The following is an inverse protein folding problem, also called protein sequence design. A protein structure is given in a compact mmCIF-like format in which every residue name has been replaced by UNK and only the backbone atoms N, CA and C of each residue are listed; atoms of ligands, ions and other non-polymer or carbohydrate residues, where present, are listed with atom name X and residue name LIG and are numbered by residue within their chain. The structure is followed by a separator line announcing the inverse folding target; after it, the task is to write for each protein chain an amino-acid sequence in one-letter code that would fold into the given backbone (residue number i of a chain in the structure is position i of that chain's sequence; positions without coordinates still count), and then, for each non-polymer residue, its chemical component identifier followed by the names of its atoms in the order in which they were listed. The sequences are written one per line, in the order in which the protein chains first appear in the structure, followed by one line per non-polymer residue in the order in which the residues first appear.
data_IF_861328563491
#
_entry.id   IF_861328563491
#
_cell.length_a   1.000
_cell.length_b   1.000
_cell.length_c   1.000
_cell.angle_alpha   90.00
_cell.angle_beta   90.00
_cell.angle_gamma   90.00
#
_symmetry.space_group_name_H-M   'P 1'
#
loop_
_entity.id
_entity.type
_entity.pdbx_description
1 polymer ?
#
# COMPACT_ATOMS: atom_id res chain seq x y z
N UNK A 1 -26.73 -30.66 14.84
CA UNK A 1 -26.49 -31.38 14.03
C UNK A 1 -25.41 -30.50 12.92
N UNK A 2 -24.16 -30.63 13.29
CA UNK A 2 -23.36 -29.49 12.71
C UNK A 2 -22.70 -30.05 11.88
N UNK A 3 -23.15 -30.04 10.79
CA UNK A 3 -22.40 -30.88 9.35
C UNK A 3 -21.31 -29.89 9.36
N UNK A 4 -20.05 -30.63 9.43
CA UNK A 4 -18.80 -30.03 9.03
C UNK A 4 -18.41 -29.62 8.03
N UNK A 5 -19.34 -28.83 7.41
CA UNK A 5 -18.98 -28.25 5.92
C UNK A 5 -17.57 -27.24 6.46
N UNK A 6 -16.26 -27.87 5.17
CA UNK A 6 -15.14 -27.43 5.36
C UNK A 6 -14.73 -25.89 5.42
N UNK A 7 -13.64 -25.35 5.87
CA UNK A 7 -13.31 -23.55 5.92
C UNK A 7 -13.63 -23.39 4.57
N UNK A 8 -13.15 -24.01 3.20
CA UNK A 8 -13.26 -23.29 2.38
C UNK A 8 -14.09 -23.95 1.19
N UNK A 9 -15.16 -23.38 0.55
CA UNK A 9 -15.81 -23.87 -0.30
C UNK A 9 -15.46 -23.74 -1.85
N UNK A 10 -14.80 -24.30 -2.79
CA UNK A 10 -14.52 -23.94 -4.24
C UNK A 10 -15.91 -24.30 -4.52
N UNK A 11 -15.99 -23.23 -5.47
CA UNK A 11 -17.61 -22.85 -6.39
C UNK A 11 -17.23 -23.11 -7.85
N UNK A 12 -17.22 -24.44 -8.68
CA UNK A 12 -16.20 -24.49 -9.99
C UNK A 12 -17.27 -23.46 -11.21
N UNK A 13 -16.71 -22.77 -12.01
CA UNK A 13 -17.51 -22.33 -13.19
C UNK A 13 -18.41 -23.65 -13.53
N UNK A 14 -18.67 -24.70 -13.73
CA UNK A 14 -19.17 -25.78 -13.81
C UNK A 14 -18.97 -27.35 -13.05
N UNK A 15 -20.19 -27.36 -12.52
CA UNK A 15 -20.04 -28.72 -11.35
C UNK A 15 -21.10 -28.38 -10.41
N UNK A 16 -20.71 -29.51 -9.39
CA UNK A 16 -21.17 -29.39 -7.67
C UNK A 16 -20.03 -28.66 -7.10
N UNK A 17 -20.43 -27.81 -6.42
CA UNK A 17 -19.03 -27.54 -5.31
C UNK A 17 -18.83 -28.23 -4.47
N UNK A 18 -17.63 -28.21 -4.10
CA UNK A 18 -16.87 -29.42 -2.61
C UNK A 18 -16.55 -28.19 -1.85
N UNK A 19 -15.52 -29.02 -0.97
CA UNK A 19 -15.32 -28.45 0.52
C UNK A 19 -14.12 -28.95 0.60
N UNK A 20 -13.03 -27.51 1.12
CA UNK A 20 -11.51 -27.90 1.72
C UNK A 20 -11.52 -27.46 3.00
N UNK A 21 -10.33 -28.39 3.74
CA UNK A 21 -10.32 -27.86 4.93
C UNK A 21 -8.45 -26.62 4.95
N UNK A 22 -8.36 -26.73 4.26
CA UNK A 22 -7.20 -25.64 4.25
C UNK A 22 -7.28 -24.93 2.40
N UNK A 23 -7.04 -23.88 2.30
CA UNK A 23 -6.69 -22.84 1.14
C UNK A 23 -5.64 -23.31 0.51
N UNK A 24 -4.74 -23.94 1.20
CA UNK A 24 -3.88 -25.14 -0.35
C UNK A 24 -4.53 -26.12 -1.11
N UNK A 25 -5.08 -26.74 -0.22
CA UNK A 25 -5.89 -27.67 -0.76
C UNK A 25 -7.00 -26.74 -1.90
N UNK A 26 -7.88 -25.77 -1.67
CA UNK A 26 -8.67 -25.38 -2.60
C UNK A 26 -8.25 -24.83 -3.46
N UNK A 27 -6.81 -23.93 -3.14
CA UNK A 27 -6.23 -23.57 -4.55
C UNK A 27 -5.70 -24.57 -5.32
N UNK A 28 -5.40 -26.05 -4.61
CA UNK A 28 -4.60 -27.28 -5.62
C UNK A 28 -6.03 -27.49 -6.89
N UNK A 29 -7.11 -27.39 -6.07
CA UNK A 29 -8.14 -27.99 -7.15
C UNK A 29 -9.02 -27.28 -7.98
N UNK A 30 -9.02 -26.08 -7.39
CA UNK A 30 -9.57 -24.68 -8.20
C UNK A 30 -8.81 -24.41 -9.82
N UNK A 31 -9.91 -24.67 -10.41
CA UNK A 31 -9.40 -23.98 -11.88
C UNK A 31 -9.76 -22.97 -12.38
N UNK A 32 -9.43 -22.83 -13.18
CA UNK A 32 -8.99 -21.26 -14.30
C UNK A 32 -10.59 -20.53 -14.27
N UNK A 33 -11.22 -19.56 -13.54
CA UNK A 33 -12.83 -19.29 -13.54
C UNK A 33 -13.34 -19.21 -12.06
N UNK A 34 -13.22 -20.70 -11.28
CA UNK A 34 -13.21 -20.69 -9.87
C UNK A 34 -13.65 -19.83 -8.79
N UNK A 35 -14.64 -19.54 -7.81
CA UNK A 35 -14.34 -18.84 -7.30
C UNK A 35 -14.18 -19.75 -5.59
N UNK A 36 -13.61 -19.23 -4.77
CA UNK A 36 -12.91 -20.05 -3.32
C UNK A 36 -13.51 -19.41 -2.11
N UNK A 37 -14.69 -19.43 -1.21
CA UNK A 37 -15.42 -18.95 -0.73
C UNK A 37 -15.28 -19.64 0.72
N UNK A 38 -14.38 -18.54 1.47
CA UNK A 38 -13.74 -18.61 2.56
C UNK A 38 -15.27 -18.71 3.73
N UNK A 39 -16.16 -19.49 4.36
CA UNK A 39 -16.87 -19.91 5.29
C UNK A 39 -16.29 -20.06 6.85
N UNK A 40 -15.77 -18.81 7.02
CA UNK A 40 -15.09 -18.57 8.71
C UNK A 40 -14.77 -17.41 9.09
N UNK A 41 -15.31 -17.06 10.53
CA UNK A 41 -14.87 -15.88 11.23
C UNK A 41 -13.97 -15.69 11.93
N UNK A 42 -13.61 -16.58 12.03
CA UNK A 42 -11.70 -16.43 12.83
C UNK A 42 -10.64 -16.47 11.85
N UNK A 43 -9.45 -16.28 12.51
CA UNK A 43 -8.16 -16.88 11.67
C UNK A 43 -7.63 -18.04 11.54
N UNK A 44 -7.72 -18.22 9.84
CA UNK A 44 -6.77 -19.44 9.41
C UNK A 44 -5.31 -19.21 9.35
N UNK A 45 -4.62 -19.48 9.91
CA UNK A 45 -2.82 -19.87 8.98
C UNK A 45 -2.86 -20.30 8.01
N UNK A 46 -2.08 -19.15 7.53
CA UNK A 46 -1.99 -20.06 6.02
C UNK A 46 -0.39 -20.09 5.60
N UNK A 47 0.19 -21.58 4.96
CA UNK A 47 1.91 -21.33 4.40
C UNK A 47 1.92 -20.29 3.40
N UNK A 48 3.22 -20.45 2.82
CA UNK A 48 3.58 -20.23 1.75
C UNK A 48 2.73 -20.85 0.52
N UNK A 49 2.35 -19.99 -0.42
CA UNK A 49 1.11 -20.86 -1.57
C UNK A 49 2.73 -20.92 -2.41
N UNK A 50 2.04 -22.27 -3.39
CA UNK A 50 2.56 -22.50 -4.52
C UNK A 50 2.49 -21.72 -5.21
N UNK A 51 3.38 -21.34 -6.31
CA UNK A 51 3.77 -20.28 -7.44
C UNK A 51 2.45 -20.43 -8.24
N UNK A 52 1.82 -19.40 -8.43
CA UNK A 52 0.53 -19.37 -9.27
C UNK A 52 0.85 -18.47 -10.43
N UNK A 53 -0.25 -19.26 -11.09
CA UNK A 53 -0.19 -18.70 -12.65
C UNK A 53 0.62 -19.51 -13.75
N UNK A 54 0.31 -21.13 -13.67
CA UNK A 54 0.59 -22.10 -13.86
C UNK A 54 -1.05 -22.02 -15.34
N UNK A 55 -0.69 -22.60 -16.01
CA UNK A 55 -1.48 -23.45 -17.18
C UNK A 55 -3.04 -23.77 -16.51
N UNK A 56 -3.60 -23.58 -16.19
CA UNK A 56 -5.45 -24.10 -15.80
C UNK A 56 -5.15 -23.18 -14.35
N UNK A 57 -4.51 -22.54 -14.19
CA UNK A 57 -4.93 -21.33 -12.58
C UNK A 57 -4.78 -20.39 -12.66
N UNK A 58 -4.93 -19.64 -14.51
CA UNK A 58 -4.95 -18.29 -14.48
C UNK A 58 -5.71 -17.62 -14.28
N UNK A 59 -7.10 -17.75 -13.26
CA UNK A 59 -7.98 -16.89 -13.39
C UNK A 59 -8.43 -17.57 -11.70
N UNK A 60 -8.26 -16.76 -10.56
CA UNK A 60 -8.58 -17.44 -9.25
C UNK A 60 -9.53 -16.19 -8.28
N UNK A 61 -10.47 -16.53 -7.87
CA UNK A 61 -11.16 -15.58 -7.29
C UNK A 61 -11.04 -15.99 -5.33
N UNK A 62 -10.62 -15.42 -4.30
CA UNK A 62 -10.60 -15.61 -3.03
C UNK A 62 -11.93 -14.54 -2.46
N UNK A 63 -12.59 -15.35 -1.93
CA UNK A 63 -13.81 -14.21 -1.56
C UNK A 63 -14.59 -14.75 -0.02
N UNK A 64 -14.44 -13.62 0.46
CA UNK A 64 -15.25 -14.36 2.06
C UNK A 64 -16.84 -14.73 1.52
N UNK A 65 -17.86 -15.68 2.41
CA UNK A 65 -18.82 -15.74 2.07
C UNK A 65 -19.66 -15.02 2.66
N UNK A 66 -20.90 -14.29 2.23
CA UNK A 66 -22.19 -14.19 3.05
C UNK A 66 -22.48 -14.06 4.35
N UNK A 67 -21.89 -12.78 4.94
CA UNK A 67 -21.94 -13.00 6.73
C UNK A 67 -20.51 -13.28 7.20
N UNK A 68 -19.92 -14.09 6.90
CA UNK A 68 -18.54 -14.04 7.08
C UNK A 68 -17.20 -13.21 6.69
N UNK A 69 -16.57 -13.51 7.72
CA UNK A 69 -15.08 -12.13 8.07
C UNK A 69 -13.76 -12.99 7.99
N UNK A 70 -13.52 -13.57 6.99
CA UNK A 70 -12.59 -14.55 7.12
C UNK A 70 -11.12 -13.90 7.23
N UNK A 71 -10.28 -14.09 8.58
CA UNK A 71 -8.80 -13.67 8.38
C UNK A 71 -7.86 -14.52 7.75
N UNK A 72 -6.68 -14.23 6.79
CA UNK A 72 -5.91 -15.21 6.51
C UNK A 72 -4.41 -14.47 6.82
N UNK A 73 -3.68 -15.26 7.79
CA UNK A 73 -2.88 -14.95 8.52
C UNK A 73 -1.56 -15.89 8.12
N UNK A 74 -0.67 -15.16 7.32
CA UNK A 74 0.88 -15.94 6.97
C UNK A 74 2.09 -15.46 7.99
N UNK A 75 2.21 -16.37 8.40
CA UNK A 75 3.70 -16.15 9.61
C UNK A 75 5.28 -16.82 8.62
N UNK A 76 5.26 -16.75 7.38
CA UNK A 76 6.36 -17.34 7.12
C UNK A 76 6.33 -18.84 6.67
N UNK A 77 7.28 -19.41 5.61
CA UNK A 77 7.35 -20.87 5.41
C UNK A 77 8.54 -21.16 6.64
N UNK A 78 8.76 -22.61 6.50
CA UNK A 78 10.02 -23.25 6.50
C UNK A 78 11.06 -22.82 6.16
N UNK A 79 12.31 -22.71 7.10
CA UNK A 79 13.55 -21.72 6.87
C UNK A 79 13.72 -22.59 5.22
N UNK A 80 13.89 -24.04 4.70
CA UNK A 80 13.84 -24.35 3.87
C UNK A 80 13.00 -24.27 2.56
N UNK A 81 12.51 -23.57 2.56
CA UNK A 81 11.62 -23.13 1.43
C UNK A 81 12.50 -22.10 0.28
N UNK A 82 12.56 -22.26 -0.80
CA UNK A 82 13.20 -21.14 -1.39
C UNK A 82 12.57 -19.78 -1.18
N UNK A 83 11.46 -19.97 -0.89
CA UNK A 83 11.11 -18.19 -0.66
C UNK A 83 10.26 -17.76 0.38
N UNK A 84 10.08 -18.43 2.11
CA UNK A 84 9.51 -18.56 3.30
C UNK A 84 8.77 -16.92 3.59
N UNK A 85 9.66 -16.19 2.88
CA UNK A 85 9.02 -14.78 3.28
C UNK A 85 7.88 -14.17 1.96
N UNK A 86 7.12 -15.38 1.29
CA UNK A 86 5.84 -14.88 0.38
C UNK A 86 5.03 -15.47 0.77
N UNK A 87 3.66 -15.23 0.56
CA UNK A 87 2.78 -15.88 0.63
C UNK A 87 2.27 -15.80 -0.62
N UNK A 88 2.19 -15.09 -1.38
CA UNK A 88 1.67 -15.16 -2.91
C UNK A 88 2.69 -14.83 -4.00
N UNK A 89 2.86 -16.18 -4.45
CA UNK A 89 4.30 -15.97 -5.48
C UNK A 89 3.32 -15.95 -6.92
N UNK A 90 3.23 -14.86 -8.18
CA UNK A 90 2.81 -14.42 -8.90
C UNK A 90 3.36 -15.10 -10.15
N UNK A 91 3.21 -15.46 -11.05
CA UNK A 91 4.14 -16.06 -12.49
C UNK A 91 2.91 -15.28 -13.75
N UNK A 92 3.66 -15.01 -14.70
CA UNK A 92 2.98 -15.10 -16.02
C UNK A 92 2.15 -13.84 -15.56
N UNK A 93 0.56 -14.73 -16.73
CA UNK A 93 -0.72 -13.63 -16.94
C UNK A 93 -1.77 -14.05 -15.72
N UNK A 94 -1.51 -14.16 -14.63
CA UNK A 94 -2.38 -14.51 -13.17
C UNK A 94 -3.37 -13.49 -13.25
N UNK A 95 -5.01 -13.96 -13.38
CA UNK A 95 -5.69 -12.63 -12.59
C UNK A 95 -5.99 -13.44 -11.27
N UNK A 96 -5.98 -12.87 -10.31
CA UNK A 96 -6.24 -12.90 -8.71
C UNK A 96 -7.29 -11.93 -8.61
N UNK A 97 -8.13 -12.12 -8.04
CA UNK A 97 -9.42 -11.37 -6.93
C UNK A 97 -9.87 -12.00 -5.61
N UNK A 98 -9.14 -10.64 -4.90
CA UNK A 98 -9.97 -10.92 -3.69
C UNK A 98 -10.67 -10.19 -2.69
N UNK A 99 -11.52 -10.94 -2.29
CA UNK A 99 -13.37 -10.08 -2.61
C UNK A 99 -13.73 -9.98 -0.53
N UNK A 100 -13.69 -9.01 0.55
CA UNK A 100 -14.30 -8.93 1.36
C UNK A 100 -13.14 -10.16 2.76
N UNK A 101 -12.28 -10.17 2.14
CA UNK A 101 -10.83 -11.29 2.78
C UNK A 101 -9.82 -10.37 3.75
N UNK A 102 -9.86 -10.05 5.10
CA UNK A 102 -8.86 -9.68 6.08
C UNK A 102 -7.77 -10.39 6.06
N UNK A 103 -6.43 -10.08 5.66
CA UNK A 103 -5.07 -10.35 5.46
C UNK A 103 -3.79 -10.16 6.26
N UNK A 104 -3.50 -10.81 7.08
CA UNK A 104 -2.20 -10.85 8.29
C UNK A 104 -1.04 -10.89 7.72
N UNK A 105 0.30 -10.10 7.94
CA UNK A 105 1.57 -10.76 7.98
C UNK A 105 2.12 -10.53 9.37
N UNK A 106 2.48 -11.80 10.14
CA UNK A 106 3.34 -11.78 10.97
C UNK A 106 4.75 -11.74 10.78
N UNK A 107 5.87 -11.16 10.71
CA UNK A 107 7.11 -11.13 10.34
C UNK A 107 7.50 -11.29 11.50
N UNK A 108 8.07 -12.76 11.61
CA UNK A 108 8.88 -14.03 12.95
C UNK A 108 10.58 -13.42 12.46
N UNK A 109 11.22 -13.36 13.32
CA UNK A 109 12.83 -13.57 13.91
C UNK A 109 13.42 -14.20 13.37
N UNK A 110 12.18 -16.10 14.04
CA UNK A 110 13.36 -16.95 13.19
C UNK A 110 12.91 -17.18 12.13
N UNK A 111 12.35 -16.88 11.22
CA UNK A 111 12.27 -17.35 9.65
C UNK A 111 13.05 -16.29 8.73
N UNK A 112 14.18 -17.00 8.47
CA UNK A 112 15.34 -16.37 7.76
C UNK A 112 14.62 -16.03 6.73
N UNK A 113 14.75 -14.54 6.18
CA UNK A 113 13.95 -13.98 4.55
C UNK A 113 14.68 -12.91 4.47
N UNK A 114 14.95 -12.83 3.06
CA UNK A 114 15.37 -11.36 2.67
C UNK A 114 14.65 -10.09 3.09
N UNK A 115 13.48 -10.21 2.52
CA UNK A 115 12.28 -9.63 2.57
C UNK A 115 11.00 -10.18 2.85
N UNK A 116 10.00 -9.96 3.73
CA UNK A 116 8.86 -10.11 3.47
C UNK A 116 7.74 -9.51 2.76
N UNK A 117 6.61 -10.67 2.05
CA UNK A 117 5.61 -10.07 1.40
C UNK A 117 4.17 -10.62 0.83
N UNK A 118 3.52 -10.00 1.48
CA UNK A 118 1.97 -10.46 0.60
C UNK A 118 2.07 -10.90 -0.89
N UNK A 119 2.30 -10.14 -1.66
CA UNK A 119 2.02 -10.36 -3.32
C UNK A 119 3.62 -10.04 -3.86
N UNK A 120 4.19 -11.09 -3.91
CA UNK A 120 5.53 -11.10 -5.02
C UNK A 120 4.84 -11.08 -6.47
N UNK A 121 4.98 -10.28 -7.49
CA UNK A 121 4.47 -10.19 -8.83
C UNK A 121 5.89 -10.08 -9.86
N UNK A 122 5.61 -11.79 -10.80
CA UNK A 122 6.43 -11.49 -11.76
C UNK A 122 5.57 -11.39 -13.38
N UNK A 123 6.03 -10.56 -13.86
CA UNK A 123 5.36 -10.65 -14.88
C UNK A 123 4.27 -9.76 -15.05
N UNK A 124 3.03 -9.79 -16.51
CA UNK A 124 1.87 -9.07 -16.43
C UNK A 124 0.72 -9.44 -15.57
N UNK A 125 0.52 -9.46 -13.82
CA UNK A 125 0.07 -10.15 -13.09
C UNK A 125 -1.21 -9.01 -13.10
N UNK A 126 -2.78 -9.58 -13.04
CA UNK A 126 -3.79 -8.78 -12.89
C UNK A 126 -4.03 -8.69 -11.23
N UNK A 127 -4.28 -8.22 -10.27
CA UNK A 127 -4.38 -8.38 -9.02
C UNK A 127 -5.53 -7.11 -8.65
N UNK A 128 -6.75 -7.99 -8.02
CA UNK A 128 -7.97 -6.81 -8.06
C UNK A 128 -7.91 -6.94 -6.40
N UNK A 129 -7.93 -6.16 -5.08
CA UNK A 129 -8.29 -6.34 -4.10
C UNK A 129 -9.84 -5.24 -3.52
N UNK A 130 -10.57 -6.00 -3.33
CA UNK A 130 -12.00 -5.42 -2.83
C UNK A 130 -12.46 -5.75 -1.22
N UNK A 131 -12.87 -4.71 -0.49
CA UNK A 131 -13.43 -4.67 0.83
C UNK A 131 -12.63 -5.35 1.87
N UNK A 132 -11.28 -5.29 1.58
CA UNK A 132 -9.96 -6.20 2.26
C UNK A 132 -9.64 -4.95 3.54
N UNK A 133 -8.98 -5.79 4.46
CA UNK A 133 -8.05 -5.11 5.31
C UNK A 133 -6.59 -6.05 5.68
N UNK A 134 -5.70 -4.85 5.67
CA UNK A 134 -4.21 -5.41 5.60
C UNK A 134 -3.42 -5.00 6.73
N UNK A 135 -3.26 -6.19 7.52
CA UNK A 135 -2.39 -5.85 8.63
C UNK A 135 -0.78 -6.46 8.74
N UNK A 136 0.01 -5.18 8.79
CA UNK A 136 1.63 -5.84 8.84
C UNK A 136 2.41 -5.51 10.45
N UNK A 137 2.26 -7.03 11.19
CA UNK A 137 2.74 -7.19 12.49
C UNK A 137 4.28 -7.18 12.08
N UNK A 138 5.40 -6.38 12.35
CA UNK A 138 6.57 -6.22 12.01
C UNK A 138 7.24 -5.83 13.05
N UNK A 139 7.03 -6.26 14.43
CA UNK A 139 7.78 -5.45 15.47
C UNK A 139 9.58 -5.24 15.47
N UNK A 140 9.98 -5.94 14.76
CA UNK A 140 11.52 -5.80 14.03
C UNK A 140 11.86 -5.15 13.26
N UNK A 141 10.73 -4.33 12.33
CA UNK A 141 11.26 -3.48 11.17
C UNK A 141 11.69 -4.43 9.99
N UNK A 142 11.26 -5.55 10.39
CA UNK A 142 12.38 -6.50 8.87
C UNK A 142 12.33 -5.54 7.59
N UNK A 143 12.68 -6.09 6.79
CA UNK A 143 12.51 -5.49 5.44
C UNK A 143 10.97 -6.01 5.19
N UNK A 144 10.36 -5.36 4.99
CA UNK A 144 8.78 -6.00 4.50
C UNK A 144 7.85 -4.75 3.36
N UNK A 145 7.04 -5.58 2.65
CA UNK A 145 6.47 -4.98 1.64
C UNK A 145 4.78 -5.92 1.32
N UNK A 146 3.44 -5.00 1.39
CA UNK A 146 2.36 -5.65 1.08
C UNK A 146 2.89 -6.29 -0.43
N UNK A 147 3.00 -5.49 -1.43
CA UNK A 147 3.37 -5.85 -3.18
C UNK A 147 4.71 -5.14 -2.87
N UNK A 148 5.30 -6.60 -4.23
CA UNK A 148 6.84 -6.60 -4.43
C UNK A 148 6.47 -6.77 -5.67
N UNK A 149 7.39 -5.93 -6.91
CA UNK A 149 7.48 -6.34 -8.22
C UNK A 149 8.31 -6.13 -8.64
N UNK A 150 8.87 -7.47 -9.31
CA UNK A 150 10.47 -8.31 -9.74
C UNK A 150 10.60 -8.22 -10.81
N UNK A 151 11.42 -8.57 -11.97
CA UNK A 151 11.32 -8.83 -13.36
C UNK A 151 11.46 -9.83 -13.49
N UNK A 152 10.30 -10.33 -14.96
CA UNK A 152 10.06 -11.55 -15.02
C UNK A 152 11.09 -12.04 -16.02
N UNK A 153 11.86 -13.55 -15.48
CA UNK A 153 12.82 -14.31 -15.91
C UNK A 153 13.05 -14.59 -17.53
N UNK A 154 11.29 -14.25 -18.18
CA UNK A 154 11.03 -15.12 -19.24
C UNK A 154 10.32 -14.28 -20.18
N UNK A 155 11.14 -14.07 -21.28
CA UNK A 155 10.67 -13.43 -22.72
C UNK A 155 9.30 -13.65 -22.72
N UNK A 156 8.51 -12.94 -22.03
CA UNK A 156 7.28 -12.33 -22.65
C UNK A 156 7.11 -11.95 -23.78
N UNK A 157 6.54 -12.29 -24.97
CA UNK A 157 6.62 -12.38 -26.10
C UNK A 157 5.11 -11.51 -26.49
N UNK A 158 4.38 -11.25 -24.91
CA UNK A 158 2.74 -10.73 -25.17
C UNK A 158 3.26 -9.30 -24.41
N UNK A 159 2.29 -8.45 -25.47
CA UNK A 159 2.17 -6.48 -24.75
C UNK A 159 1.13 -6.29 -23.85
N UNK A 160 0.58 -8.09 -22.99
CA UNK A 160 0.03 -7.91 -21.38
C UNK A 160 0.83 -6.96 -20.38
N UNK A 161 0.18 -5.94 -19.60
CA UNK A 161 0.84 -5.06 -18.62
C UNK A 161 -0.09 -5.66 -17.32
N UNK A 162 1.04 -5.25 -16.26
CA UNK A 162 0.74 -5.34 -15.13
C UNK A 162 -0.41 -4.57 -14.66
N UNK A 163 -1.21 -5.41 -13.60
CA UNK A 163 -2.79 -4.86 -13.22
C UNK A 163 -3.02 -4.91 -11.96
N UNK A 164 -2.84 -3.45 -11.12
CA UNK A 164 -3.14 -3.83 -9.58
C UNK A 164 -4.38 -2.96 -9.43
N UNK A 165 -5.06 -3.24 -8.88
CA UNK A 165 -5.96 -2.70 -8.51
C UNK A 165 -6.92 -3.00 -6.83
N UNK A 166 -6.51 -1.62 -6.53
CA UNK A 166 -7.42 -1.54 -4.41
C UNK A 166 -8.44 -0.20 -4.53
N UNK A 167 -9.71 -1.21 -4.26
CA UNK A 167 -10.63 -0.15 -3.92
C UNK A 167 -11.41 -1.06 -2.54
N UNK A 168 -11.73 0.26 -1.36
CA UNK A 168 -11.94 -0.09 -0.33
C UNK A 168 -11.01 -0.57 0.37
N UNK A 169 -9.55 -0.57 0.35
CA UNK A 169 -8.90 -1.20 1.08
C UNK A 169 -7.77 -0.03 1.94
N UNK A 170 -8.01 -1.12 3.24
CA UNK A 170 -7.20 -0.74 4.22
C UNK A 170 -5.60 -0.70 4.31
N UNK A 171 -4.53 -0.74 4.31
CA UNK A 171 -3.22 -1.24 4.84
C UNK A 171 -2.89 -0.71 6.19
N UNK A 172 -2.44 -1.15 6.84
CA UNK A 172 -1.34 -0.90 8.16
C UNK A 172 -0.03 -1.81 8.69
N UNK A 173 0.78 -0.86 8.93
CA UNK A 173 1.70 -1.69 10.07
C UNK A 173 3.22 -1.28 9.79
N UNK A 174 4.47 -2.19 9.60
CA UNK A 174 5.44 -1.75 9.52
C UNK A 174 5.99 -2.30 8.63
N UNK A 175 5.45 -1.97 7.50
CA UNK A 175 6.11 -2.16 5.86
C UNK A 175 5.63 -1.21 5.10
N UNK A 176 6.49 -1.03 3.58
CA UNK A 176 6.17 -0.57 2.21
C UNK A 176 4.76 -0.85 2.01
N UNK A 177 3.81 -0.26 0.83
CA UNK A 177 2.70 -0.74 0.39
C UNK A 177 3.41 -1.28 -0.79
N UNK A 178 4.11 -0.90 -1.85
CA UNK A 178 4.39 -1.23 -3.45
C UNK A 178 6.03 -0.95 -3.11
N UNK A 179 6.82 -2.27 -2.86
CA UNK A 179 8.30 -2.65 -3.04
C UNK A 179 8.82 -2.54 -4.77
N UNK A 180 9.24 -1.63 -5.56
CA UNK A 180 9.57 -1.62 -7.02
C UNK A 180 10.79 -2.36 -7.07
N UNK A 181 11.19 -3.85 -7.40
CA UNK A 181 12.58 -4.28 -7.55
C UNK A 181 12.43 -4.66 -9.29
N UNK A 182 12.05 -3.90 -9.99
CA UNK A 182 12.09 -4.21 -11.61
C UNK A 182 11.55 -3.19 -11.99
N UNK A 183 11.79 -3.08 -13.85
CA UNK A 183 11.25 -2.53 -14.25
C UNK A 183 9.70 -2.81 -15.03
N UNK A 184 9.02 -2.88 -14.08
CA UNK A 184 7.62 -3.13 -14.50
C UNK A 184 6.76 -2.16 -15.39
N UNK A 185 6.17 -2.71 -16.41
CA UNK A 185 4.92 -1.95 -17.14
C UNK A 185 3.94 -2.42 -17.07
N UNK A 186 2.80 -1.01 -16.80
CA UNK A 186 1.17 -1.21 -16.93
C UNK A 186 0.76 -0.23 -15.12
N UNK A 187 -0.45 -0.77 -15.06
CA UNK A 187 -1.29 0.26 -13.82
C UNK A 187 -1.14 -0.27 -12.90
N UNK A 188 -0.96 0.54 -11.90
CA UNK A 188 -1.82 0.58 -10.00
C UNK A 188 -2.35 1.52 -9.85
N UNK A 189 -3.44 1.10 -9.57
CA UNK A 189 -4.84 1.92 -8.98
C UNK A 189 -5.47 2.00 -7.61
N UNK A 190 -5.71 3.17 -6.90
CA UNK A 190 -6.07 2.72 -5.17
C UNK A 190 -7.39 3.77 -5.46
N UNK A 191 -8.75 3.18 -4.91
CA UNK A 191 -9.17 3.93 -4.95
C UNK A 191 -10.65 3.75 -3.44
N UNK A 192 -10.78 5.22 -3.08
CA UNK A 192 -10.94 4.61 -1.76
C UNK A 192 -10.43 4.24 -0.75
N UNK A 193 -9.35 4.51 -0.72
CA UNK A 193 -8.36 3.27 0.06
C UNK A 193 -7.50 4.36 1.48
N UNK A 194 -7.26 3.63 2.13
CA UNK A 194 -6.23 4.01 3.60
C UNK A 194 -5.49 3.40 3.87
N UNK A 195 -3.96 4.13 3.86
CA UNK A 195 -2.59 3.68 4.18
C UNK A 195 -2.04 3.95 5.18
N UNK A 196 -1.87 3.46 6.83
CA UNK A 196 -1.33 3.83 7.18
C UNK A 196 0.44 2.96 7.71
N UNK A 197 1.02 3.32 6.91
CA UNK A 197 2.52 2.67 7.12
C UNK A 197 4.18 3.40 7.60
N UNK A 198 4.53 2.16 8.31
CA UNK A 198 6.22 2.90 8.90
C UNK A 198 7.09 3.00 7.71
N UNK A 199 6.83 2.21 6.36
CA UNK A 199 7.24 2.70 4.98
C UNK A 199 7.42 3.77 4.86
N UNK A 200 6.66 3.54 2.99
CA UNK A 200 6.71 4.27 1.67
C UNK A 200 5.81 3.59 1.20
N UNK A 201 4.43 4.58 0.29
CA UNK A 201 3.55 4.01 -0.46
C UNK A 201 3.96 3.51 -1.41
N UNK A 202 5.32 4.17 -1.88
CA UNK A 202 6.10 3.16 -3.18
C UNK A 202 7.75 3.58 -2.70
N UNK A 203 8.23 2.60 -3.02
CA UNK A 203 9.75 2.35 -2.58
C UNK A 203 10.34 1.93 -4.10
N UNK A 204 11.04 2.61 -4.90
CA UNK A 204 11.45 2.15 -6.12
C UNK A 204 12.68 2.22 -5.69
N UNK A 205 13.73 0.69 -6.08
CA UNK A 205 15.40 0.32 -5.76
C UNK A 205 15.32 -0.13 -7.17
N UNK A 206 14.39 -0.14 -8.08
CA UNK A 206 14.67 -1.07 -9.54
C UNK A 206 15.31 -2.38 -9.85
N UNK A 207 16.22 -2.70 -10.89
CA UNK A 207 16.88 -3.22 -11.23
C UNK A 207 18.47 -3.03 -11.68
N UNK A 208 19.00 -3.76 -11.81
CA UNK A 208 20.56 -4.53 -12.59
C UNK A 208 19.80 -3.91 -14.36
N UNK A 209 20.60 -3.22 -15.10
CA UNK A 209 20.64 -3.00 -16.35
C UNK A 209 20.64 -4.00 -17.26
N UNK A 210 18.94 -4.86 -17.49
CA UNK A 210 18.54 -5.96 -18.18
C UNK A 210 18.02 -5.89 -19.34
N UNK A 211 16.78 -4.70 -19.26
CA UNK A 211 15.46 -4.20 -19.87
C UNK A 211 15.54 -3.11 -19.79
N UNK A 212 15.07 -2.21 -20.77
CA UNK A 212 14.75 -0.91 -20.67
C UNK A 212 13.73 -0.36 -19.36
N UNK A 213 13.87 0.79 -19.54
CA UNK A 213 13.09 1.89 -18.13
C UNK A 213 11.76 1.34 -18.29
N UNK A 214 10.96 0.67 -17.55
CA UNK A 214 9.84 0.43 -17.52
C UNK A 214 9.03 1.54 -16.95
N UNK A 215 7.63 1.80 -17.40
CA UNK A 215 6.80 2.29 -16.93
C UNK A 215 5.40 2.22 -15.81
N UNK A 216 5.24 2.88 -14.50
CA UNK A 216 4.40 2.10 -13.96
C UNK A 216 3.20 3.38 -13.80
N UNK A 217 1.86 3.43 -14.13
CA UNK A 217 1.22 4.34 -14.15
C UNK A 217 0.35 4.06 -13.01
N UNK A 218 0.10 5.01 -12.16
CA UNK A 218 -0.22 5.04 -10.61
C UNK A 218 -1.49 6.14 -10.39
N UNK A 219 -2.97 5.57 -10.41
CA UNK A 219 -3.96 6.39 -10.13
C UNK A 219 -4.21 6.22 -8.57
N UNK A 220 -4.48 7.47 -7.74
CA UNK A 220 -4.96 7.70 -6.41
C UNK A 220 -6.23 8.25 -6.70
N UNK A 221 -7.25 7.95 -6.13
CA UNK A 221 -8.46 8.72 -6.22
C UNK A 221 -9.01 8.46 -4.10
N UNK A 222 -9.27 9.37 -4.30
CA UNK A 222 -9.94 9.56 -2.41
C UNK A 222 -8.79 8.28 -1.38
N UNK A 223 -7.90 8.95 -1.42
CA UNK A 223 -7.08 7.88 -0.86
C UNK A 223 -6.01 8.56 0.23
N UNK A 224 -6.29 8.02 1.83
CA UNK A 224 -5.50 9.00 2.64
C UNK A 224 -4.08 7.45 2.86
N UNK A 225 -3.17 8.42 2.97
CA UNK A 225 -1.55 8.09 3.33
C UNK A 225 -1.25 8.70 4.23
N UNK A 226 -1.04 7.72 5.50
CA UNK A 226 -0.30 8.33 6.92
C UNK A 226 1.18 7.43 6.32
N UNK A 227 2.75 8.46 6.37
CA UNK A 227 3.52 7.33 6.31
C UNK A 227 4.73 7.87 7.13
N UNK A 228 5.66 6.98 7.90
CA UNK A 228 6.88 7.49 8.79
C UNK A 228 8.09 7.33 7.76
N UNK A 229 8.00 7.36 6.61
CA UNK A 229 9.07 7.52 4.93
C UNK A 229 8.59 7.89 4.60
N UNK A 230 9.56 8.88 3.31
CA UNK A 230 8.85 9.00 2.33
C UNK A 230 7.90 8.58 1.65
N UNK A 231 6.46 9.39 1.57
CA UNK A 231 5.47 8.67 0.49
C UNK A 231 5.65 8.23 -0.67
N UNK A 232 6.95 8.41 -1.32
CA UNK A 232 7.60 7.88 -2.74
C UNK A 232 8.82 7.87 -2.47
N UNK A 233 9.53 6.92 -2.53
CA UNK A 233 11.49 7.04 -2.66
C UNK A 233 11.21 6.34 -3.72
N UNK A 234 12.54 7.13 -4.18
CA UNK A 234 13.22 6.37 -5.67
C UNK A 234 14.97 5.95 -5.40
N UNK A 235 15.56 4.84 -5.27
CA UNK A 235 17.23 4.89 -4.96
C UNK A 235 17.62 4.13 -5.85
N UNK A 236 18.24 4.80 -6.82
CA UNK A 236 18.86 3.88 -7.95
C UNK A 236 20.16 3.26 -7.76
N UNK A 237 20.67 3.50 -6.43
CA UNK A 237 21.75 2.82 -5.46
C UNK A 237 21.61 3.49 -4.27
N UNK A 238 22.04 2.37 -2.95
CA UNK A 238 22.04 2.78 -1.78
C UNK A 238 23.23 3.67 -1.07
N UNK A 239 23.85 4.01 -1.77
CA UNK A 239 24.69 5.02 -1.62
C UNK A 239 24.83 6.30 -2.67
N UNK A 240 25.65 7.40 -2.24
CA UNK A 240 25.80 8.60 -3.44
C UNK A 240 27.85 8.54 -3.59
N UNK A 241 27.97 8.00 -3.34
CA UNK A 241 29.56 7.62 -3.43
C UNK A 241 30.29 7.11 -4.48
N UNK A 242 29.27 6.63 -5.38
CA UNK A 242 29.79 5.75 -7.07
C UNK A 242 30.26 4.53 -6.24
N UNK A 243 30.18 4.05 -4.49
CA UNK A 243 30.58 2.46 -4.46
C UNK A 243 29.97 1.80 -4.94
N UNK A 244 28.77 1.63 -5.57
CA UNK A 244 27.55 0.83 -5.54
C UNK A 244 27.03 0.80 -7.11
N UNK A 245 26.50 0.02 -7.87
CA UNK A 245 26.14 -0.19 -8.84
C UNK A 245 25.03 0.52 -9.46
N UNK A 246 24.58 1.09 -10.72
CA UNK A 246 23.98 2.07 -10.75
C UNK A 246 22.44 0.76 -11.30
N UNK A 247 21.28 1.05 -10.46
CA UNK A 247 20.26 0.52 -10.86
C UNK A 247 19.33 1.01 -11.93
N UNK A 248 18.68 1.00 -12.61
CA UNK A 248 17.64 1.84 -13.79
C UNK A 248 16.37 1.67 -12.48
N UNK A 249 15.91 2.52 -12.85
CA UNK A 249 14.46 2.88 -12.41
C UNK A 249 13.60 2.70 -13.26
N UNK A 250 12.77 2.27 -12.87
CA UNK A 250 10.95 2.46 -14.09
C UNK A 250 10.48 3.84 -13.71
N UNK A 251 9.78 4.37 -14.71
CA UNK A 251 9.35 6.30 -15.09
C UNK A 251 7.99 5.69 -13.96
N UNK A 252 7.74 6.09 -13.13
CA UNK A 252 6.63 6.47 -12.07
C UNK A 252 5.77 7.92 -12.50
N UNK A 253 4.74 7.44 -13.11
CA UNK A 253 3.72 8.28 -13.44
C UNK A 253 2.38 8.24 -12.42
N UNK A 254 2.09 9.75 -11.65
CA UNK A 254 1.27 9.71 -10.52
C UNK A 254 0.13 10.51 -11.10
N UNK A 255 -1.10 9.95 -11.13
CA UNK A 255 -2.41 10.79 -11.07
C UNK A 255 -2.80 10.64 -9.63
N UNK A 256 -3.13 11.73 -9.11
CA UNK A 256 -3.81 11.54 -7.76
C UNK A 256 -4.84 12.65 -7.53
N UNK A 257 -6.28 12.33 -7.03
CA UNK A 257 -7.42 13.21 -7.49
C UNK A 257 -7.77 13.07 -5.67
N UNK A 258 -8.28 14.35 -5.10
CA UNK A 258 -8.98 14.32 -4.20
C UNK A 258 -8.64 13.41 -2.78
N UNK A 259 -6.94 13.22 -3.37
CA UNK A 259 -6.38 12.66 -1.78
C UNK A 259 -5.58 13.16 -0.68
N UNK A 260 -5.39 12.64 0.47
CA UNK A 260 -4.86 13.23 1.86
C UNK A 260 -3.88 12.42 2.20
N UNK A 261 -2.08 12.97 1.76
CA UNK A 261 -0.79 12.78 2.57
C UNK A 261 -0.03 13.23 3.85
N UNK A 262 -0.08 12.60 4.80
CA UNK A 262 0.31 12.59 5.70
C UNK A 262 2.06 12.36 5.60
N UNK A 263 2.82 13.04 6.83
CA UNK A 263 4.06 12.62 7.19
C UNK A 263 3.51 12.08 9.12
N UNK A 264 3.95 11.19 9.70
CA UNK A 264 3.82 10.76 10.59
C UNK A 264 5.35 11.68 11.29
N UNK A 265 5.79 11.77 11.02
CA UNK A 265 6.97 13.00 11.75
C UNK A 265 6.93 14.55 11.00
N UNK A 266 6.70 15.40 11.95
CA UNK A 266 7.10 16.43 11.88
C UNK A 266 7.67 16.97 10.89
N UNK A 267 7.55 17.53 9.54
CA UNK A 267 8.81 18.28 8.53
C UNK A 267 9.04 17.29 7.84
N UNK A 268 8.63 15.67 7.34
CA UNK A 268 8.42 14.69 6.88
C UNK A 268 8.50 15.17 5.35
N UNK A 269 9.31 14.32 4.63
CA UNK A 269 10.05 14.36 3.27
C UNK A 269 8.69 13.72 2.61
N UNK A 270 7.85 14.25 1.39
CA UNK A 270 6.75 13.52 0.77
C UNK A 270 7.56 12.41 -0.38
N UNK A 271 8.21 13.51 -1.32
CA UNK A 271 9.16 12.67 -2.21
C UNK A 271 10.78 12.67 -2.09
N UNK A 272 11.24 11.64 -2.10
CA UNK A 272 13.03 11.16 -1.93
C UNK A 272 13.57 10.58 -3.40
N UNK A 273 14.17 11.51 -3.75
CA UNK A 273 14.92 10.64 -4.99
C UNK A 273 16.27 10.47 -4.33
N UNK A 274 17.03 9.46 -4.62
CA UNK A 274 18.83 9.13 -4.06
C UNK A 274 19.30 8.28 -5.20
N UNK A 275 20.87 8.47 -5.53
CA UNK A 275 21.65 8.05 -6.64
C UNK A 275 22.43 8.22 -6.77
N UNK A 276 23.21 7.44 -7.55
CA UNK A 276 24.55 7.96 -8.40
C UNK A 276 24.24 8.94 -9.62
N UNK A 277 22.61 8.47 -10.02
CA UNK A 277 22.69 9.46 -11.36
C UNK A 277 22.79 10.79 -11.29
N UNK A 278 22.52 11.51 -12.11
CA UNK A 278 22.18 12.88 -11.76
C UNK A 278 20.94 13.48 -11.59
N UNK A 279 20.57 14.37 -10.62
CA UNK A 279 19.46 15.28 -10.12
C UNK A 279 18.44 15.23 -11.14
N UNK A 280 19.04 15.99 -12.71
CA UNK A 280 18.38 16.19 -13.42
C UNK A 280 17.62 14.75 -14.44
N UNK A 281 18.58 13.56 -14.55
CA UNK A 281 17.74 12.62 -14.59
C UNK A 281 16.73 11.96 -13.94
N UNK A 282 17.16 11.71 -12.02
CA UNK A 282 15.84 11.27 -11.58
C UNK A 282 15.12 12.29 -10.80
N UNK A 283 14.91 13.20 -11.18
CA UNK A 283 13.92 14.33 -11.74
C UNK A 283 12.33 13.58 -13.00
N UNK A 284 13.41 13.17 -14.43
CA UNK A 284 12.37 12.57 -15.51
C UNK A 284 11.94 11.77 -14.81
N UNK A 285 12.22 10.69 -13.78
CA UNK A 285 11.62 9.70 -12.72
C UNK A 285 10.58 9.46 -12.76
N UNK A 286 10.09 10.63 -12.00
CA UNK A 286 8.67 10.92 -11.74
C UNK A 286 7.93 12.07 -12.62
N UNK A 287 6.75 11.53 -12.57
CA UNK A 287 5.24 12.64 -13.61
C UNK A 287 4.47 12.92 -12.64
N UNK A 288 4.35 14.07 -11.96
CA UNK A 288 2.68 14.10 -11.17
C UNK A 288 1.70 14.69 -11.82
N UNK A 289 0.46 14.79 -11.61
CA UNK A 289 -0.58 14.61 -12.10
C UNK A 289 -1.77 15.01 -10.94
N UNK A 290 -1.83 15.86 -9.64
CA UNK A 290 -2.63 16.19 -8.59
C UNK A 290 -3.91 17.23 -9.17
N UNK A 291 -4.56 16.83 -8.33
CA UNK A 291 -5.70 17.60 -7.86
C UNK A 291 -6.80 17.63 -7.14
N UNK A 292 -6.72 18.78 -5.99
CA UNK A 292 -7.45 19.00 -5.13
C UNK A 292 -6.68 18.06 -3.73
N UNK A 293 -5.44 17.84 -3.68
CA UNK A 293 -4.81 16.99 -2.76
C UNK A 293 -4.51 17.94 -1.70
N UNK A 294 -4.47 17.33 -0.39
CA UNK A 294 -4.56 17.54 0.76
C UNK A 294 -2.80 17.09 1.67
N UNK A 295 -2.09 17.77 2.13
CA UNK A 295 -0.76 17.52 2.33
C UNK A 295 -0.84 17.96 4.27
N UNK A 296 -0.07 17.11 5.03
CA UNK A 296 -0.24 17.15 6.46
C UNK A 296 1.29 16.87 6.86
N UNK A 297 2.04 18.18 7.35
CA UNK A 297 3.34 17.70 8.04
C UNK A 297 4.58 17.52 7.35
N UNK A 298 4.34 17.98 5.68
CA UNK A 298 5.74 17.56 5.04
C UNK A 298 6.54 19.21 5.21
N UNK A 299 7.32 19.42 5.56
CA UNK A 299 8.68 20.05 5.12
C UNK A 299 9.64 20.61 3.99
N UNK A 300 9.76 19.01 3.54
CA UNK A 300 10.15 18.89 2.12
C UNK A 300 9.40 17.71 0.94
N UNK A 301 9.14 18.73 0.02
CA UNK A 301 8.05 18.30 -1.01
C UNK A 301 8.80 16.85 -2.10
N UNK A 302 9.85 17.39 -2.51
CA UNK A 302 11.12 16.34 -3.24
C UNK A 302 12.11 16.95 -2.82
N UNK A 303 12.67 16.13 -2.19
CA UNK A 303 14.24 15.50 -1.74
C UNK A 303 15.22 14.85 -2.76
N UNK A 304 15.62 15.66 -3.69
CA UNK A 304 16.90 14.92 -4.43
C UNK A 304 18.17 14.70 -4.01
N UNK A 305 18.73 13.86 -3.82
CA UNK A 305 20.24 13.80 -3.97
C UNK A 305 21.05 12.53 -4.60
N UNK A 306 21.81 13.04 -5.72
CA UNK A 306 22.58 12.77 -6.19
C UNK A 306 23.82 12.69 -6.83
N UNK A 307 24.64 11.55 -7.13
CA UNK A 307 26.50 11.46 -6.79
C UNK A 307 26.84 11.37 -8.00
N UNK A 308 26.89 12.41 -8.75
CA UNK A 308 28.02 12.89 -9.66
C UNK A 308 29.04 13.19 -9.23
N UNK A 309 30.23 13.99 -10.22
CA UNK A 309 31.43 14.32 -9.37
C UNK A 309 31.46 15.11 -8.47
N UNK A 310 30.13 15.91 -7.74
CA UNK A 310 29.86 16.47 -6.37
C UNK A 310 28.74 15.74 -6.05
N UNK A 311 28.60 16.00 -4.66
CA UNK A 311 26.80 15.28 -4.16
C UNK A 311 26.09 16.67 -4.35
N UNK A 312 25.57 16.65 -5.22
CA UNK A 312 24.45 17.64 -5.27
C UNK A 312 23.05 17.49 -4.93
N UNK A 313 22.34 18.06 -3.44
CA UNK A 313 21.28 17.87 -2.88
C UNK A 313 20.42 19.47 -3.52
N UNK A 314 18.92 18.74 -3.73
CA UNK A 314 18.29 19.84 -4.27
C UNK A 314 17.15 19.46 -3.38
N UNK A 315 15.86 20.64 -3.02
CA UNK A 315 15.12 20.31 -2.04
C UNK A 315 13.98 21.00 -2.67
N UNK A 316 12.59 20.55 -2.84
CA UNK A 316 11.23 21.13 -3.07
C UNK A 316 10.74 21.79 -2.01
N UNK A 317 10.07 23.05 -1.31
CA UNK A 317 8.81 23.35 -0.39
C UNK A 317 7.98 23.54 -1.04
N UNK A 318 6.57 23.24 -0.40
CA UNK A 318 5.31 23.28 -1.13
C UNK A 318 5.17 24.12 -2.75
N UNK A 319 5.75 25.34 -2.30
CA UNK A 319 5.39 26.21 -3.51
C UNK A 319 6.00 26.05 -4.73
N UNK A 320 7.53 25.72 -4.61
CA UNK A 320 8.16 25.28 -5.76
C UNK A 320 7.73 23.89 -5.84
N UNK A 321 6.88 23.11 -5.22
CA UNK A 321 6.30 21.61 -5.82
C UNK A 321 5.27 22.18 -6.84
N UNK A 322 4.15 22.82 -6.06
CA UNK A 322 3.18 23.21 -7.01
C UNK A 322 3.52 24.00 -8.50
N UNK A 323 4.41 24.92 -8.35
CA UNK A 323 4.84 25.50 -9.01
C UNK A 323 5.64 24.82 -10.68
N UNK A 324 6.13 23.52 -9.90
CA UNK A 324 7.50 22.74 -10.74
C UNK A 324 6.06 22.17 -11.50
N UNK A 325 4.75 21.64 -10.73
CA UNK A 325 3.97 20.79 -12.25
C UNK A 325 3.02 21.46 -13.19
N UNK A 326 3.00 22.44 -12.55
CA UNK A 326 1.91 23.46 -13.11
C UNK A 326 2.73 24.52 -14.42
N UNK A 327 4.01 24.41 -14.13
CA UNK A 327 4.96 24.73 -15.15
C UNK A 327 4.97 23.91 -16.78
N UNK A 328 4.87 22.78 -16.34
CA UNK A 328 5.47 21.82 -17.74
C UNK A 328 3.78 21.34 -18.09
N UNK A 329 3.64 21.42 -19.25
CA UNK A 329 1.93 21.24 -19.62
C UNK A 329 1.72 20.14 -19.84
N UNK A 330 2.33 19.32 -19.79
CA UNK A 330 1.53 17.93 -19.45
C UNK A 330 1.44 17.27 -17.95
N UNK A 331 1.60 18.07 -17.24
CA UNK A 331 1.30 17.85 -15.83
C UNK A 331 0.52 18.93 -15.04
N UNK A 332 0.02 18.69 -14.10
CA UNK A 332 -0.71 19.50 -13.03
C UNK A 332 -0.43 19.34 -11.51
N UNK A 333 -0.87 20.46 -10.23
CA UNK A 333 -0.90 20.02 -9.18
C UNK A 333 -1.87 21.67 -8.97
N UNK A 334 -2.94 21.32 -9.08
CA UNK A 334 -3.94 22.01 -8.77
C UNK A 334 -5.17 22.26 -7.62
N UNK A 335 -5.75 22.89 -6.85
CA UNK A 335 -6.24 22.74 -5.89
C UNK A 335 -5.44 22.62 -4.80
N UNK A 336 -4.41 22.21 -5.03
CA UNK A 336 -3.70 21.63 -3.88
C UNK A 336 -3.50 22.52 -2.35
N UNK A 337 -3.46 22.05 -1.08
CA UNK A 337 -3.49 22.63 0.38
C UNK A 337 -2.47 22.24 1.35
N UNK A 338 -1.79 22.61 1.67
CA UNK A 338 -1.79 22.28 3.38
C UNK A 338 -2.83 22.26 4.72
N UNK A 339 -2.83 21.37 5.06
CA UNK A 339 -3.66 20.84 6.30
C UNK A 339 -3.22 21.29 7.18
N UNK A 340 -3.91 22.36 8.07
CA UNK A 340 -3.51 22.93 9.62
C UNK A 340 -3.68 21.76 10.84
N UNK A 341 -3.39 21.61 11.71
CA UNK A 341 -3.76 20.48 12.74
C UNK A 341 -5.56 20.27 13.06
N UNK A 342 -6.43 21.24 13.21
CA UNK A 342 -7.40 21.46 13.35
C UNK A 342 -8.52 20.60 12.30
N UNK A 343 -7.91 20.58 10.80
CA UNK A 343 -8.71 20.16 9.88
C UNK A 343 -8.50 18.68 10.24
N UNK A 344 -7.77 17.56 11.42
CA UNK A 344 -8.36 16.63 11.96
C UNK A 344 -9.35 16.58 12.96
N UNK A 345 -9.78 15.69 12.93
CA UNK A 345 -11.02 15.04 14.04
C UNK A 345 -9.98 14.75 15.33
N UNK A 346 -8.26 13.64 14.88
CA UNK A 346 -7.79 13.95 16.00
C UNK A 346 -6.19 13.89 15.89
N UNK A 347 -6.15 15.83 15.91
CA UNK A 347 -4.76 15.74 15.14
C UNK A 347 -3.77 14.90 16.21
N UNK A 348 -3.75 15.46 17.71
CA UNK A 348 -3.52 14.74 18.57
C UNK A 348 -2.48 13.20 18.25
N UNK A 349 -4.04 12.30 18.09
CA UNK A 349 -3.18 11.12 17.67
C UNK A 349 -2.14 10.95 16.62
N UNK A 350 -2.43 11.99 15.90
CA UNK A 350 -1.18 11.59 14.57
C UNK A 350 -0.13 12.13 14.73
N UNK A 351 0.04 12.89 16.05
CA UNK A 351 1.28 13.94 15.93
C UNK A 351 2.00 13.14 17.28
N UNK A 352 1.43 12.39 17.95
CA UNK A 352 1.66 11.14 19.07
C UNK A 352 2.08 10.31 18.27
N UNK A 353 1.51 9.63 17.71
CA UNK A 353 1.38 8.37 17.28
C UNK A 353 3.04 7.60 16.64
N UNK A 354 3.84 7.20 17.55
CA UNK A 354 4.81 6.29 17.42
C UNK A 354 5.17 5.81 16.27
N UNK A 355 5.82 5.59 15.22
CA UNK A 355 6.23 4.29 14.33
C UNK A 355 5.57 3.07 14.41
N UNK A 356 6.10 2.93 16.05
CA UNK A 356 5.31 1.25 16.35
C UNK A 356 4.12 0.83 16.67
N UNK A 357 3.30 2.10 16.94
CA UNK A 357 1.98 2.72 17.25
C UNK A 357 0.90 2.57 15.88
N UNK A 358 1.71 2.83 15.02
CA UNK A 358 1.42 2.61 13.67
C UNK A 358 0.53 1.57 13.12
N UNK A 359 0.63 0.48 13.48
CA UNK A 359 -0.32 -0.79 13.19
C UNK A 359 -1.50 -0.94 13.98
N UNK A 360 -1.90 0.25 15.46
CA UNK A 360 -3.04 0.31 15.92
C UNK A 360 -4.05 1.50 15.39
N UNK A 361 -3.17 1.61 14.68
CA UNK A 361 -4.13 3.24 13.68
C UNK A 361 -5.26 2.91 13.05
N UNK A 362 -6.81 2.87 13.56
CA UNK A 362 -7.94 2.51 13.25
C UNK A 362 -8.23 3.17 11.88
N UNK A 363 -8.82 2.90 11.13
CA UNK A 363 -9.52 3.66 9.99
C UNK A 363 -10.07 5.50 10.35
N UNK A 364 -11.14 5.18 11.46
CA UNK A 364 -11.71 6.23 11.91
C UNK A 364 -10.42 7.33 12.33
N UNK A 365 -9.59 6.79 12.80
CA UNK A 365 -8.84 8.37 13.47
C UNK A 365 -7.68 8.91 12.37
N UNK A 366 -7.80 8.50 11.21
CA UNK A 366 -7.85 9.21 9.75
C UNK A 366 -8.66 10.18 9.60
N UNK A 367 -9.81 10.28 9.94
CA UNK A 367 -10.91 11.56 10.21
C UNK A 367 -10.83 13.02 9.60
N UNK A 368 -10.91 13.72 8.37
CA UNK A 368 -10.84 15.05 8.34
C UNK A 368 -11.90 15.64 8.92
N UNK A 369 -11.83 16.84 9.66
CA UNK A 369 -12.97 17.40 10.36
C UNK A 369 -13.78 18.40 9.62
N UNK A 370 -15.23 17.63 9.22
CA UNK A 370 -16.38 17.87 8.52
C UNK A 370 -16.47 19.19 8.32
N UNK A 371 -17.05 19.88 9.78
CA UNK A 371 -16.84 21.47 9.49
C UNK A 371 -15.48 22.15 8.69
N UNK A 372 -14.53 21.72 8.62
CA UNK A 372 -13.33 22.38 7.91
C UNK A 372 -14.06 22.69 6.70
N UNK A 373 -14.94 21.92 5.70
CA UNK A 373 -14.98 21.14 4.18
C UNK A 373 -16.81 22.22 3.81
N UNK A 374 -17.35 22.01 5.18
CA UNK A 374 -18.70 22.50 4.94
C UNK A 374 -19.36 23.43 5.69
N UNK A 375 -18.89 24.07 6.49
CA UNK A 375 -18.99 25.59 7.46
C UNK A 375 -18.99 26.75 6.45
N UNK A 376 -19.82 27.42 6.55
CA UNK A 376 -20.10 28.99 5.91
C UNK A 376 -18.39 29.75 5.72
N UNK A 377 -18.20 29.37 6.81
CA UNK A 377 -16.47 30.05 6.62
C UNK A 377 -15.30 29.00 6.37
N UNK A 378 -15.84 27.87 6.03
CA UNK A 378 -14.56 26.92 5.61
C UNK A 378 -13.48 26.92 4.71
N UNK A 379 -12.00 26.79 5.46
CA UNK A 379 -10.62 26.71 4.72
C UNK A 379 -10.75 26.05 3.65
N UNK A 380 -11.57 25.00 3.63
CA UNK A 380 -11.77 23.84 2.43
C UNK A 380 -12.44 23.85 1.62
N UNK A 381 -12.75 23.27 0.61
CA UNK A 381 -13.63 22.84 -0.40
C UNK A 381 -13.88 21.72 -0.58
N UNK A 382 -15.02 20.91 -0.64
CA UNK A 382 -15.30 19.62 -0.80
C UNK A 382 -14.63 19.13 -2.80
N UNK A 383 -14.71 18.68 -3.23
CA UNK A 383 -14.09 18.31 -4.57
C UNK A 383 -15.16 18.79 -5.46
N UNK A 384 -14.89 18.18 -6.86
CA UNK A 384 -16.55 18.25 -7.83
C UNK A 384 -17.64 17.29 -7.60
N UNK A 385 -17.80 15.85 -6.80
CA UNK A 385 -18.64 15.18 -6.53
C UNK A 385 -19.05 15.59 -5.06
N UNK A 386 -18.40 16.24 -4.72
CA UNK A 386 -19.14 17.07 -3.28
C UNK A 386 -18.31 16.20 -2.10
N UNK A 387 -17.59 15.18 -2.10
CA UNK A 387 -16.84 14.41 -1.12
C UNK A 387 -15.39 15.57 -0.72
N UNK A 388 -15.20 15.08 0.88
CA UNK A 388 -14.14 15.62 1.48
C UNK A 388 -13.01 14.37 0.90
N UNK A 389 -11.98 15.39 0.50
CA UNK A 389 -10.64 14.58 -0.01
C UNK A 389 -10.02 13.22 0.95
N UNK A 390 -9.37 12.36 0.29
CA UNK A 390 -9.33 11.36 0.85
C UNK A 390 -10.20 9.98 1.65
N UNK A 391 -9.48 9.10 2.19
CA UNK A 391 -10.44 7.96 1.85
C UNK A 391 -12.00 8.43 2.83
N UNK A 392 -12.67 8.03 2.59
CA UNK A 392 -14.78 7.52 3.60
C UNK A 392 -14.10 6.81 4.43
N UNK A 393 -13.89 7.39 5.69
CA UNK A 393 -13.35 5.58 6.74
C UNK A 393 -15.04 5.29 7.09
N UNK A 394 -16.17 6.02 6.72
CA UNK A 394 -17.25 5.29 7.10
C UNK A 394 -17.57 3.39 5.84
N UNK A 395 -16.83 4.06 4.75
CA UNK A 395 -16.88 2.88 3.58
C UNK A 395 -15.63 1.50 3.71
N UNK A 396 -14.71 2.53 4.80
CA UNK A 396 -13.43 1.68 5.02
C UNK A 396 -13.68 0.71 6.36
N UNK A 397 -13.42 -0.38 6.36
CA UNK A 397 -13.40 -1.90 7.30
C UNK A 397 -12.60 -1.70 8.58
N UNK A 398 -12.49 -1.42 9.33
CA UNK A 398 -11.58 -1.43 10.39
C UNK A 398 -11.14 -3.17 10.28
N UNK A 399 -9.56 -3.80 10.73
CA UNK A 399 -9.51 -4.94 10.84
C UNK A 399 -9.91 -5.81 11.92
N UNK A 400 -10.25 -6.82 12.32
CA UNK A 400 -10.95 -7.51 13.23
C UNK A 400 -10.13 -7.73 14.45
N UNK A 401 -10.80 -7.79 15.59
CA UNK A 401 -10.40 -8.10 16.71
C UNK A 401 -9.59 -7.40 17.91
N UNK A 402 -9.81 -6.01 17.46
CA UNK A 402 -9.13 -5.06 18.16
C UNK A 402 -10.37 -4.31 18.67
N UNK A 403 -10.99 -4.59 20.11
CA UNK A 403 -11.01 -3.19 20.63
C UNK A 403 -11.29 -1.88 20.54
N UNK A 404 -11.56 -0.75 19.85
CA UNK A 404 -11.36 0.78 20.00
C UNK A 404 -10.84 0.72 21.52
N UNK A 405 -10.24 1.57 21.30
CA UNK A 405 -9.62 1.90 22.98
C UNK A 405 -10.31 3.38 22.93
N UNK A 406 -11.60 3.37 23.83
CA UNK A 406 -12.68 3.87 24.06
C UNK A 406 -11.78 4.90 24.54
N UNK A 407 -11.29 5.95 24.00
CA UNK A 407 -10.82 7.53 24.87
C UNK A 407 -12.57 7.99 25.65
N UNK A 408 -11.90 7.78 27.03
CA UNK A 408 -12.88 8.58 27.87
C UNK A 408 -11.90 9.65 28.06
N UNK A 409 -13.03 10.69 27.71
CA UNK A 409 -12.32 12.08 28.25
C UNK A 409 -12.17 12.39 29.93
N UNK A 410 -11.18 12.63 29.87
CA UNK A 410 -10.84 12.50 31.64
C UNK A 410 -11.44 13.84 31.96
N UNK A 411 -12.27 13.25 32.83
CA UNK A 411 -13.24 14.22 33.23
C UNK A 411 -12.35 14.77 34.54
N UNK A 412 -11.86 16.08 34.08
CA UNK A 412 -11.08 17.47 35.12
C UNK A 412 -11.72 17.40 36.72
N UNK A 413 -10.97 16.24 37.38
CA UNK A 413 -11.63 16.19 38.88
C UNK A 413 -11.16 17.80 39.34
N UNK A 414 -12.07 18.45 40.04
CA UNK A 414 -11.75 19.90 40.52
C UNK A 414 -11.19 19.54 41.62
N UNK A 415 -10.23 19.83 42.32
CA UNK A 415 -9.67 20.00 43.41
C UNK A 415 -10.64 20.32 44.43
N UNK A 416 -11.25 19.38 45.89
CA UNK A 416 -11.55 19.99 46.63
C UNK A 416 -10.51 19.94 48.13
N UNK A 417 -9.88 20.91 48.65
CA UNK A 417 -9.14 20.87 49.85
C UNK A 417 -10.08 21.07 50.89
N UNK A 418 -9.72 20.17 52.23
CA UNK A 418 -10.52 20.78 53.40
C UNK A 418 -9.38 21.46 54.35
N UNK A 419 -10.31 22.69 55.16
CA UNK A 419 -9.46 22.88 56.29
C UNK A 419 -9.80 22.11 57.69
#
# INVERSE_FOLDING_TARGET
VTDNFGRFRVQPVSGEAFYEDSLLEAISRATSGDEILLQFNDVENVPPLPRLGYPGSENVTLRAAPGFRPVLRFQGGENRSSAPGRLFHLGGSLNLRIIGVDLQIVVRNEVISDQWVMFECSGPNRIDLQDCTIEVQNPSRRPAAVIRLVDSKIEETRKEELSIRLRNVSVRGAADLMLIAGQPTGRFRAEHCMFALDGSLLNSVGAEATQGAGLLDCELVHTTVLSARPVIQMADSETVDGSMPLRILPVLKVQSKSCVYASLAPGGTMVKSLGNAFPEELEELLVWNGSHNLYYQFAVYWKLEGGGFEVNSQSLIFEDWVDRWNRVSSTSEHDARELPDDAWESPDLINSTSRSEIVSIEPTELTLNRAAFFSPNASFRPDEDGLIPGADVSEIRSFPGRKALVVTPVASSEADEPD
#
